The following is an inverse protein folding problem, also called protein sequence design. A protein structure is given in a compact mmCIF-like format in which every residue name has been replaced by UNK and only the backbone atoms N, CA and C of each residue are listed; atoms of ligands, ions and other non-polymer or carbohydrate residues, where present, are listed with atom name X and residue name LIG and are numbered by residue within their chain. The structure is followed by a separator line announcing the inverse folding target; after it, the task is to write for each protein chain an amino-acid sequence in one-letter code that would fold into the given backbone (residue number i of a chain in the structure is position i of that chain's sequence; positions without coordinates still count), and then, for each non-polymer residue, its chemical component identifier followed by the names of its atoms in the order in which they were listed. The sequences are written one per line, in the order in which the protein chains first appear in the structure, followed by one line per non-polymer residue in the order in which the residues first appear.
data_IF_290040294151
#
_entry.id   IF_290040294151
#
_cell.length_a   1.000
_cell.length_b   1.000
_cell.length_c   1.000
_cell.angle_alpha   90.00
_cell.angle_beta   90.00
_cell.angle_gamma   90.00
#
_symmetry.space_group_name_H-M   'P 1'
#
loop_
_entity.id
_entity.type
_entity.pdbx_description
1 polymer ?
#
# COMPACT_ATOMS: atom_id res chain seq x y z
N UNK A 1 -16.91 7.73 0.86
CA UNK A 1 -15.69 8.53 -0.04
C UNK A 1 -15.40 9.56 0.60
N UNK A 2 -14.53 9.93 1.82
CA UNK A 2 -14.33 10.75 2.17
C UNK A 2 -12.42 10.15 1.83
N UNK A 3 -11.75 10.49 1.13
CA UNK A 3 -10.58 10.24 0.97
C UNK A 3 -10.05 11.65 2.09
N UNK A 4 -8.62 10.64 2.73
CA UNK A 4 -7.84 12.06 3.40
C UNK A 4 -6.84 11.30 3.18
N UNK A 5 -5.66 12.84 2.17
CA UNK A 5 -4.18 12.47 1.71
C UNK A 5 -3.35 12.44 2.87
N UNK A 6 -2.55 11.06 2.86
CA UNK A 6 -1.25 11.04 3.99
C UNK A 6 -0.05 11.25 3.58
N UNK A 7 0.61 11.18 4.34
CA UNK A 7 2.11 11.52 3.32
C UNK A 7 3.18 10.23 4.10
N UNK A 8 3.44 9.55 2.59
CA UNK A 8 4.05 8.36 2.43
C UNK A 8 4.89 8.36 3.35
N UNK A 9 5.95 9.10 3.11
CA UNK A 9 7.10 9.88 3.59
C UNK A 9 7.58 9.78 4.95
N UNK A 10 6.37 10.17 5.99
CA UNK A 10 6.48 9.79 7.18
C UNK A 10 6.53 8.53 8.17
N UNK A 11 6.34 7.72 6.98
CA UNK A 11 6.84 6.12 7.20
C UNK A 11 8.21 5.97 7.86
N UNK A 12 8.42 5.03 8.26
CA UNK A 12 9.89 4.72 8.40
C UNK A 12 11.11 3.99 7.82
N UNK A 13 12.12 4.37 7.02
CA UNK A 13 12.83 4.20 5.91
C UNK A 13 12.44 2.86 5.54
N UNK A 14 12.02 1.31 6.25
CA UNK A 14 11.94 0.19 6.30
C UNK A 14 10.71 -0.26 5.79
N UNK A 15 10.07 0.81 6.18
CA UNK A 15 8.07 0.40 5.66
C UNK A 15 8.32 1.16 4.14
N UNK A 16 8.77 2.13 3.81
CA UNK A 16 9.16 3.21 2.68
C UNK A 16 9.93 2.34 1.82
N UNK A 17 10.69 1.46 2.02
CA UNK A 17 11.45 0.24 1.27
C UNK A 17 10.85 -0.86 0.87
N UNK A 18 9.84 -1.39 1.74
CA UNK A 18 9.39 -2.76 1.67
C UNK A 18 8.25 -2.23 0.64
N UNK A 19 7.04 -1.22 0.66
CA UNK A 19 6.30 -0.64 -0.39
C UNK A 19 7.05 -0.56 -1.98
N UNK A 20 8.25 0.02 -1.48
CA UNK A 20 8.85 0.90 -3.11
C UNK A 20 9.57 -0.23 -3.23
N UNK A 21 9.77 -1.78 -2.82
CA UNK A 21 10.30 -2.79 -2.99
C UNK A 21 10.01 -3.96 -3.68
N UNK A 22 8.66 -4.33 -2.41
CA UNK A 22 7.94 -5.69 -2.35
C UNK A 22 6.49 -5.32 -2.61
N UNK A 23 6.26 -5.06 -4.07
CA UNK A 23 5.04 -4.81 -4.50
C UNK A 23 4.42 -6.08 -5.71
N UNK A 24 3.28 -6.57 -5.08
CA UNK A 24 2.67 -7.26 -5.85
C UNK A 24 1.92 -6.42 -7.56
N UNK A 25 2.04 -6.88 -8.52
CA UNK A 25 1.68 -6.36 -9.61
C UNK A 25 0.24 -7.43 -10.43
N UNK A 26 -0.84 -6.80 -10.60
CA UNK A 26 -1.78 -8.25 -11.22
C UNK A 26 -1.54 -7.84 -12.84
N UNK A 27 -0.37 -7.21 -13.27
CA UNK A 27 -0.41 -7.33 -14.42
C UNK A 27 0.72 -8.14 -15.10
N UNK A 28 2.10 -7.64 -13.98
CA UNK A 28 2.87 -9.04 -14.42
C UNK A 28 2.91 -10.24 -13.66
N UNK A 29 1.65 -10.40 -12.90
CA UNK A 29 1.65 -11.45 -12.27
C UNK A 29 2.78 -12.41 -10.99
N UNK A 30 3.24 -10.77 -10.78
CA UNK A 30 5.25 -11.12 -9.82
C UNK A 30 4.92 -10.25 -8.71
N UNK A 31 5.55 -10.95 -7.39
CA UNK A 31 5.75 -10.56 -6.37
C UNK A 31 7.29 -9.44 -6.53
N UNK A 32 7.56 -8.69 -5.64
CA UNK A 32 8.80 -7.72 -5.70
C UNK A 32 9.41 -7.15 -6.70
N UNK A 33 8.07 -6.34 -7.65
CA UNK A 33 8.49 -5.72 -8.47
C UNK A 33 8.92 -4.44 -7.91
N UNK A 34 8.04 -3.59 -7.00
CA UNK A 34 8.12 -2.37 -6.51
C UNK A 34 7.34 -1.43 -7.36
N UNK A 35 6.64 -0.45 -6.35
CA UNK A 35 6.52 0.52 -7.00
C UNK A 35 7.04 2.57 -7.04
N UNK A 36 6.49 2.65 -8.23
CA UNK A 36 7.37 3.86 -8.08
C UNK A 36 5.96 5.08 -8.07
N UNK A 37 6.22 6.40 -7.82
CA UNK A 37 4.94 7.74 -7.27
C UNK A 37 4.35 7.27 -6.24
N UNK A 38 4.63 6.49 -5.43
CA UNK A 38 3.67 6.37 -3.83
C UNK A 38 2.77 7.76 -3.60
N UNK A 39 1.41 7.02 -3.70
CA UNK A 39 0.42 8.06 -2.92
C UNK A 39 -0.23 7.15 -1.62
N UNK A 40 0.38 7.75 -0.48
CA UNK A 40 -0.61 6.93 1.05
C UNK A 40 -1.92 8.18 0.95
N UNK A 41 -2.90 7.26 1.34
CA UNK A 41 -4.23 7.89 1.87
C UNK A 41 -4.92 6.94 2.49
N UNK A 42 -5.75 7.55 2.82
CA UNK A 42 -7.23 7.06 3.75
C UNK A 42 -8.26 6.73 3.15
N UNK A 43 -9.75 5.84 2.51
CA UNK A 43 -10.52 6.23 2.36
C UNK A 43 -11.47 5.19 3.18
N UNK A 44 -12.40 5.58 3.25
CA UNK A 44 -13.04 4.84 4.11
C UNK A 44 -12.89 3.70 5.65
N UNK A 45 -11.94 4.71 6.21
CA UNK A 45 -11.26 4.25 6.92
C UNK A 45 -10.22 3.00 7.09
N UNK A 46 -9.93 2.72 5.97
CA UNK A 46 -8.33 1.77 5.34
C UNK A 46 -7.85 2.77 4.66
N UNK A 47 -6.30 2.24 5.05
CA UNK A 47 -5.17 3.32 4.98
C UNK A 47 -5.14 2.63 3.37
N UNK A 48 -4.71 3.43 2.49
CA UNK A 48 -4.01 2.54 0.94
C UNK A 48 -3.20 3.11 0.77
N UNK A 49 -2.17 2.39 -0.25
CA UNK A 49 -1.32 3.11 -0.63
C UNK A 49 -0.95 2.67 -2.23
N UNK A 50 -0.93 3.68 -2.97
CA UNK A 50 -1.40 3.61 -4.60
C UNK A 50 0.46 3.94 -4.84
N UNK A 51 0.48 3.16 -6.14
CA UNK A 51 1.96 3.51 -6.95
C UNK A 51 2.01 3.38 -8.57
N UNK A 52 2.54 3.14 -8.93
CA UNK A 52 3.17 2.31 -10.49
C UNK A 52 3.97 1.49 -10.58
N UNK A 53 3.93 0.10 -10.72
CA UNK A 53 4.39 -0.99 -11.43
C UNK A 53 5.59 -0.30 -11.65
N UNK A 54 7.13 -0.33 -10.92
CA UNK A 54 8.58 -0.04 -11.26
C UNK A 54 8.48 -0.77 -12.93
N UNK A 55 7.97 -2.51 -13.14
CA UNK A 55 8.70 -2.91 -14.23
C UNK A 55 7.65 -2.69 -15.58
N UNK A 56 6.08 -2.67 -15.54
CA UNK A 56 5.30 -2.24 -16.20
C UNK A 56 4.73 -0.88 -16.35
N UNK A 57 4.80 0.07 -15.62
CA UNK A 57 4.15 1.11 -15.30
C UNK A 57 2.70 1.09 -14.62
N UNK A 58 1.74 -0.01 -14.82
CA UNK A 58 0.19 0.28 -13.90
C UNK A 58 0.32 0.17 -12.82
N UNK A 59 -1.35 0.33 -12.82
CA UNK A 59 -1.10 1.26 -11.12
C UNK A 59 -1.32 -0.39 -10.08
N UNK A 60 -0.82 -0.42 -9.39
CA UNK A 60 -1.01 -0.94 -8.00
C UNK A 60 -0.81 -0.28 -6.87
N UNK A 61 -2.15 -1.23 -5.97
CA UNK A 61 -2.54 -0.69 -4.95
C UNK A 61 -2.68 -1.64 -3.48
N UNK A 62 -1.66 -1.30 -2.43
CA UNK A 62 -1.54 -2.04 -1.71
C UNK A 62 -2.25 -1.21 -0.23
N UNK A 63 -3.34 -2.40 0.33
CA UNK A 63 -4.00 -2.21 1.15
C UNK A 63 -3.33 -2.27 2.49
N UNK A 64 -2.97 -1.68 3.69
CA UNK A 64 -2.81 -1.88 4.98
C UNK A 64 -4.30 -2.22 5.63
N UNK A 65 -4.45 -3.32 6.51
CA UNK A 65 -4.62 -4.06 7.44
C UNK A 65 -4.09 -3.04 9.10
N UNK A 66 -5.45 -2.09 9.52
CA UNK A 66 -5.15 -1.69 10.52
C UNK A 66 -5.38 -2.95 11.57
N UNK A 67 -4.15 -3.20 12.60
CA UNK A 67 -4.23 -3.86 13.44
C UNK A 67 -5.31 -3.53 14.55
N UNK A 68 -5.91 -2.68 14.32
CA UNK A 68 -7.08 -2.09 15.20
C UNK A 68 -8.43 -3.10 14.66
N UNK A 69 -8.51 -4.11 13.78
CA UNK A 69 -9.54 -5.03 14.08
C UNK A 69 -10.00 -5.78 15.09
N UNK A 70 -10.13 -5.37 16.44
CA UNK A 70 -10.52 -5.89 17.23
C UNK A 70 -11.71 -7.01 17.39
N UNK A 71 -11.66 -7.60 16.14
CA UNK A 71 -12.58 -8.42 16.28
C UNK A 71 -11.95 -9.67 17.22
N UNK A 72 -12.42 -10.04 18.07
CA UNK A 72 -11.85 -10.91 19.19
C UNK A 72 -12.44 -11.91 18.41
N UNK A 73 -11.26 -12.82 18.16
CA UNK A 73 -11.48 -13.93 17.82
C UNK A 73 -11.56 -14.75 19.21
N UNK A 74 -13.24 -15.06 18.67
CA UNK A 74 -14.30 -16.07 20.05
C UNK A 74 -13.89 -16.98 19.40
N UNK A 75 -13.30 -17.74 19.40
CA UNK A 75 -13.80 -19.38 19.35
C UNK A 75 -12.96 -19.85 21.13
#
# INVERSE_FOLDING_TARGET
MERQERDFYQRDAEDQASFLEQTWCNNCQQVDLGMKDPVEYELDGVIMIEGKCKKCGESVTTELADEDDDSEWID
#
